data_IF_327651647649
#
_entry.id   IF_327651647649
#
_cell.length_a   1.000
_cell.length_b   1.000
_cell.length_c   1.000
_cell.angle_alpha   90.00
_cell.angle_beta   90.00
_cell.angle_gamma   90.00
#
_symmetry.space_group_name_H-M   'P 1'
#
loop_
_entity.id
_entity.type
_entity.pdbx_description
1 polymer ?
#
# COMPACT_ATOMS: atom_id res chain seq x y z
N UNK A 1 -49.06 -7.04 21.80
CA UNK A 1 -47.66 -7.00 21.72
C UNK A 1 -47.50 -6.21 20.94
N UNK A 2 -47.07 -5.20 21.84
CA UNK A 2 -46.27 -4.06 21.01
C UNK A 2 -44.94 -4.18 21.26
N UNK A 3 -43.70 -4.53 20.53
CA UNK A 3 -42.41 -4.46 20.22
C UNK A 3 -42.52 -3.12 20.71
N UNK A 4 -41.49 -2.90 21.15
CA UNK A 4 -40.46 -1.90 22.01
C UNK A 4 -39.20 -2.01 21.17
N UNK A 5 -39.02 -1.08 20.40
CA UNK A 5 -37.51 -1.22 19.93
C UNK A 5 -37.20 0.01 20.89
N UNK A 6 -36.18 -0.08 21.83
CA UNK A 6 -35.21 0.72 21.97
C UNK A 6 -34.46 1.90 21.57
N UNK A 7 -34.65 3.03 21.72
CA UNK A 7 -34.30 4.00 20.75
C UNK A 7 -33.31 4.23 21.56
N UNK A 8 -32.00 4.12 20.47
CA UNK A 8 -30.77 4.54 21.31
C UNK A 8 -30.55 5.46 20.86
N UNK A 9 -30.08 6.82 21.91
CA UNK A 9 -29.68 7.94 21.38
C UNK A 9 -28.28 8.01 20.67
N UNK A 10 -28.14 8.87 19.31
CA UNK A 10 -27.17 9.19 19.22
C UNK A 10 -26.78 10.62 18.81
N UNK A 11 -25.78 10.77 19.43
CA UNK A 11 -25.43 12.21 19.10
C UNK A 11 -24.39 12.55 17.70
N UNK A 12 -24.77 12.99 16.46
CA UNK A 12 -23.84 13.69 15.80
C UNK A 12 -22.60 14.85 15.89
N UNK A 13 -21.58 14.64 16.09
CA UNK A 13 -20.87 15.74 16.03
C UNK A 13 -20.37 15.92 14.14
N UNK A 14 -19.98 17.00 13.56
CA UNK A 14 -19.13 17.44 12.40
C UNK A 14 -17.71 18.77 12.95
N UNK A 15 -16.57 18.18 11.87
CA UNK A 15 -15.79 19.15 12.68
C UNK A 15 -15.14 19.41 11.21
N UNK A 16 -14.17 20.22 11.00
CA UNK A 16 -13.66 20.55 9.38
C UNK A 16 -12.25 19.97 9.91
N UNK A 17 -11.91 18.94 9.25
CA UNK A 17 -10.56 18.82 9.28
C UNK A 17 -9.61 19.74 7.91
N UNK A 18 -8.62 19.71 8.65
CA UNK A 18 -8.06 20.99 8.03
C UNK A 18 -6.50 20.24 6.82
N UNK A 19 -6.44 20.02 5.92
CA UNK A 19 -5.51 18.86 4.82
C UNK A 19 -4.32 19.85 5.68
N UNK A 20 -3.38 18.65 5.91
CA UNK A 20 -2.06 18.84 6.47
C UNK A 20 -1.92 19.39 8.21
N UNK A 21 -3.11 19.38 8.97
CA UNK A 21 -2.98 19.66 9.84
C UNK A 21 -3.76 18.97 11.45
N UNK A 22 -2.45 18.66 11.99
CA UNK A 22 -3.29 18.24 12.93
C UNK A 22 -4.63 18.51 13.56
N UNK A 23 -5.31 17.21 13.64
CA UNK A 23 -6.83 17.71 14.41
C UNK A 23 -7.02 16.93 15.87
N UNK A 24 -7.04 17.35 17.11
CA UNK A 24 -7.18 16.59 18.08
C UNK A 24 -8.67 16.81 18.33
N UNK A 25 -9.39 15.44 18.46
CA UNK A 25 -10.63 15.63 19.05
C UNK A 25 -10.64 14.52 20.04
N UNK A 26 -11.11 15.65 21.43
CA UNK A 26 -11.46 15.31 22.40
C UNK A 26 -12.90 15.04 22.87
N UNK A 27 -13.28 13.48 23.36
CA UNK A 27 -14.34 13.34 23.95
C UNK A 27 -14.77 13.00 25.12
N UNK A 28 -15.97 13.81 25.77
CA UNK A 28 -15.62 14.14 27.13
C UNK A 28 -16.82 13.41 27.35
N UNK A 29 -17.11 11.91 27.31
CA UNK A 29 -18.15 11.03 27.36
C UNK A 29 -17.55 9.94 27.92
N UNK A 30 -18.31 9.37 29.28
CA UNK A 30 -18.31 8.45 30.18
C UNK A 30 -18.40 7.30 29.37
N UNK A 31 -19.63 7.10 29.02
CA UNK A 31 -20.74 5.67 28.40
C UNK A 31 -20.29 5.51 26.91
N UNK A 32 -19.17 5.62 26.11
CA UNK A 32 -19.11 5.05 25.03
C UNK A 32 -18.73 3.43 24.88
N UNK A 33 -19.11 2.86 24.18
CA UNK A 33 -18.64 1.22 23.87
C UNK A 33 -18.23 0.99 22.55
N UNK A 34 -18.78 1.91 21.32
CA UNK A 34 -18.23 2.20 20.02
C UNK A 34 -18.29 3.43 19.35
N UNK A 35 -17.16 3.76 18.89
CA UNK A 35 -17.28 4.94 18.68
C UNK A 35 -16.98 4.84 16.53
N UNK A 36 -18.05 5.33 15.85
CA UNK A 36 -17.84 5.42 14.62
C UNK A 36 -17.52 6.17 14.04
N UNK A 37 -16.11 6.83 13.36
CA UNK A 37 -15.72 7.79 12.94
C UNK A 37 -16.64 7.62 10.83
N UNK A 38 -17.06 9.10 10.20
CA UNK A 38 -17.20 8.59 8.99
C UNK A 38 -16.61 10.20 8.66
N UNK A 39 -15.88 10.08 7.45
CA UNK A 39 -14.97 10.70 6.77
C UNK A 39 -15.20 11.37 5.59
N UNK A 40 -15.69 12.23 5.09
CA UNK A 40 -16.53 12.59 3.53
C UNK A 40 -16.21 14.02 2.95
N UNK A 41 -15.17 14.12 2.00
CA UNK A 41 -14.79 15.34 0.91
C UNK A 41 -16.29 15.67 0.18
N UNK A 42 -16.00 16.89 1.05
CA UNK A 42 -17.01 18.21 -0.28
C UNK A 42 -16.38 17.73 -1.43
N UNK A 43 -17.19 17.22 -2.51
CA UNK A 43 -16.80 17.18 -3.97
C UNK A 43 -16.15 16.28 -4.46
N UNK A 44 -16.39 14.74 -3.51
CA UNK A 44 -15.78 13.32 -4.46
C UNK A 44 -16.83 12.87 -4.80
N UNK A 45 -17.04 12.49 -5.98
CA UNK A 45 -18.20 11.61 -6.72
C UNK A 45 -18.15 10.25 -6.50
N UNK A 46 -16.63 9.83 -5.85
CA UNK A 46 -16.09 8.61 -5.77
C UNK A 46 -16.02 8.62 -4.10
N UNK A 47 -16.78 8.07 -3.27
CA UNK A 47 -16.95 7.65 -1.80
C UNK A 47 -15.38 7.06 -1.60
N UNK A 48 -13.81 7.81 -1.30
CA UNK A 48 -12.95 7.34 -0.46
C UNK A 48 -13.45 6.72 0.74
N UNK A 49 -13.37 5.66 1.20
CA UNK A 49 -13.70 4.42 2.20
C UNK A 49 -11.58 4.63 3.07
N UNK A 50 -11.77 5.58 4.37
CA UNK A 50 -10.86 5.39 4.72
C UNK A 50 -10.78 4.12 5.88
N UNK A 51 -9.61 3.00 6.05
CA UNK A 51 -9.91 2.18 6.48
C UNK A 51 -8.93 2.86 8.06
N UNK A 52 -9.78 2.79 8.85
CA UNK A 52 -8.44 2.60 9.96
C UNK A 52 -7.96 1.25 10.59
N UNK A 53 -6.78 1.26 10.43
CA UNK A 53 -6.37 0.31 10.56
C UNK A 53 -5.96 -0.15 12.16
N UNK A 54 -5.81 0.98 13.29
CA UNK A 54 -5.59 0.36 14.19
C UNK A 54 -6.20 1.36 14.95
N UNK A 55 -7.24 1.00 16.00
CA UNK A 55 -7.71 1.66 17.20
C UNK A 55 -7.15 0.85 18.30
N UNK A 56 -6.03 1.20 18.89
CA UNK A 56 -5.37 0.89 20.07
C UNK A 56 -6.18 1.83 21.31
N UNK A 57 -7.15 0.76 21.60
CA UNK A 57 -7.87 1.53 23.03
C UNK A 57 -7.32 0.96 24.09
N UNK A 58 -6.26 2.17 24.77
CA UNK A 58 -5.66 1.88 26.30
C UNK A 58 -6.51 1.72 27.08
N UNK A 59 -7.05 0.36 27.39
CA UNK A 59 -8.20 -0.21 28.75
C UNK A 59 -7.25 0.33 29.83
N UNK A 60 -5.73 0.84 29.82
CA UNK A 60 -5.34 0.74 31.49
C UNK A 60 -4.52 2.25 31.28
N UNK A 61 -5.52 2.69 32.05
CA UNK A 61 -5.40 3.98 33.22
C UNK A 61 -6.24 5.23 33.61
N UNK A 62 -7.68 4.47 34.52
CA UNK A 62 -7.87 5.97 34.58
C UNK A 62 -7.44 6.60 35.94
N UNK A 63 -6.29 7.57 35.48
CA UNK A 63 -5.42 8.26 36.81
C UNK A 63 -4.38 8.97 35.68
N UNK A 64 -5.00 10.61 35.85
CA UNK A 64 -3.72 11.65 35.74
C UNK A 64 -3.43 11.68 34.18
N UNK A 65 -3.93 12.71 33.41
CA UNK A 65 -3.11 13.38 32.44
C UNK A 65 -1.65 13.56 31.98
N UNK A 66 -1.43 12.68 31.11
CA UNK A 66 -0.40 12.45 30.59
C UNK A 66 -0.65 12.26 29.07
N UNK A 67 -0.54 13.81 28.20
CA UNK A 67 -0.89 13.92 26.70
C UNK A 67 -0.05 12.56 25.96
N UNK A 68 -0.36 11.62 25.58
CA UNK A 68 0.32 10.83 24.65
C UNK A 68 -0.20 11.58 23.36
N UNK A 69 0.74 12.29 23.06
CA UNK A 69 0.83 12.59 21.44
C UNK A 69 0.64 11.35 20.11
N UNK A 70 -0.48 10.61 20.03
CA UNK A 70 -0.45 9.89 18.90
C UNK A 70 -0.35 10.59 17.38
N UNK A 71 0.50 10.69 17.07
CA UNK A 71 0.56 11.47 15.53
C UNK A 71 -0.04 10.35 14.42
N UNK A 72 -1.49 10.99 13.69
CA UNK A 72 -2.24 9.72 12.67
C UNK A 72 -0.75 10.46 11.52
N UNK A 73 0.23 9.59 11.11
CA UNK A 73 0.97 9.38 9.70
C UNK A 73 -0.27 9.31 9.17
N UNK A 74 -0.27 9.99 7.53
CA UNK A 74 -1.09 10.02 6.48
C UNK A 74 -0.09 8.97 5.54
N UNK A 75 -1.03 7.80 5.88
CA UNK A 75 -0.08 6.57 4.99
C UNK A 75 0.39 6.93 3.58
N UNK A 76 1.40 6.83 3.70
CA UNK A 76 1.63 7.71 1.99
C UNK A 76 0.84 6.46 1.20
N UNK A 77 0.42 7.42 0.64
CA UNK A 77 -0.45 6.54 -0.63
C UNK A 77 0.92 6.05 -2.11
N UNK A 78 1.20 4.91 -1.98
CA UNK A 78 1.21 4.88 -3.40
C UNK A 78 1.15 4.92 -4.56
N UNK A 79 1.99 5.48 -5.58
CA UNK A 79 1.22 6.15 -6.61
C UNK A 79 0.74 5.38 -7.77
N UNK A 80 -0.31 4.82 -8.43
CA UNK A 80 -0.58 3.95 -9.38
C UNK A 80 0.47 3.22 -9.88
N UNK A 81 0.26 1.80 -10.23
CA UNK A 81 0.66 0.89 -10.26
C UNK A 81 2.09 0.35 -9.33
N UNK A 82 1.91 0.76 -7.74
CA UNK A 82 3.22 0.29 -6.75
C UNK A 82 1.97 -0.21 -6.00
N UNK A 83 2.97 -1.10 -4.96
CA UNK A 83 2.46 -1.58 -4.17
C UNK A 83 2.98 -1.38 -2.76
N UNK A 84 2.20 -0.67 -2.04
CA UNK A 84 2.58 -0.53 -0.12
C UNK A 84 2.60 -1.56 0.77
N UNK A 85 4.58 -1.57 0.77
CA UNK A 85 4.90 -2.55 1.69
C UNK A 85 6.07 -1.89 2.81
N UNK A 86 5.95 -1.88 4.56
CA UNK A 86 6.86 -1.58 5.50
C UNK A 86 7.44 0.03 4.80
N UNK A 87 6.48 0.96 4.72
CA UNK A 87 7.05 2.00 4.94
C UNK A 87 7.40 2.73 3.22
N UNK A 88 7.81 1.83 2.39
CA UNK A 88 7.92 1.61 1.18
C UNK A 88 6.94 1.62 -0.27
N UNK A 89 7.12 2.08 -1.41
CA UNK A 89 6.14 1.68 -2.11
C UNK A 89 7.33 1.14 -3.21
N UNK A 90 6.46 0.07 -3.76
CA UNK A 90 7.40 -0.71 -4.99
C UNK A 90 6.62 -0.77 -6.31
N UNK A 91 7.74 -0.88 -7.19
CA UNK A 91 6.39 -1.26 -9.02
C UNK A 91 7.66 -2.19 -9.54
N UNK A 92 7.32 -2.93 -10.65
CA UNK A 92 7.57 -3.32 -11.61
C UNK A 92 7.46 -2.37 -12.78
N UNK A 93 8.94 -2.54 -13.75
CA UNK A 93 9.10 -1.75 -14.88
C UNK A 93 10.30 -2.27 -15.85
N UNK A 94 9.76 -2.05 -17.35
CA UNK A 94 10.70 -2.36 -17.87
C UNK A 94 11.88 -1.21 -18.67
N UNK A 95 12.83 -0.87 -17.40
CA UNK A 95 13.88 -0.31 -17.52
C UNK A 95 15.25 -0.35 -17.59
N UNK A 96 15.23 -1.42 -17.54
CA UNK A 96 16.82 -2.25 -17.46
C UNK A 96 17.53 -2.38 -16.40
N UNK A 97 16.96 -2.27 -15.44
CA UNK A 97 17.69 -2.29 -14.23
C UNK A 97 18.01 -0.35 -13.80
N UNK A 98 17.06 0.61 -14.26
CA UNK A 98 17.18 1.79 -13.73
C UNK A 98 16.24 2.45 -13.35
N UNK A 99 15.92 2.26 -12.36
CA UNK A 99 14.39 2.86 -11.13
C UNK A 99 14.63 4.16 -11.52
N UNK A 100 13.06 4.80 -11.58
CA UNK A 100 13.20 6.03 -11.65
C UNK A 100 13.92 7.18 -10.38
N UNK A 101 13.83 8.56 -10.57
CA UNK A 101 14.07 9.35 -9.20
C UNK A 101 13.54 9.09 -8.30
N UNK A 102 13.81 9.17 -6.79
CA UNK A 102 13.50 8.86 -5.90
C UNK A 102 13.17 7.13 -5.19
N UNK A 103 13.70 6.67 -6.16
CA UNK A 103 13.70 5.22 -6.08
C UNK A 103 15.14 4.46 -6.50
N UNK A 104 14.78 2.91 -5.94
CA UNK A 104 16.50 2.02 -5.94
C UNK A 104 15.99 0.90 -6.40
N UNK A 105 16.62 -0.09 -6.59
CA UNK A 105 16.57 -1.36 -6.79
C UNK A 105 15.79 -1.99 -4.94
N UNK A 106 14.65 -2.85 -5.76
CA UNK A 106 14.35 -3.53 -4.70
C UNK A 106 14.93 -5.01 -4.52
N UNK A 107 14.97 -5.41 -3.00
CA UNK A 107 15.45 -6.98 -2.50
C UNK A 107 14.82 -8.05 -3.32
N UNK A 108 15.41 -9.14 -3.61
CA UNK A 108 14.95 -10.15 -3.83
C UNK A 108 13.97 -10.68 -2.56
N UNK A 109 14.76 -10.77 -1.41
CA UNK A 109 13.82 -11.20 -0.28
C UNK A 109 12.48 -10.15 -0.18
N UNK A 110 12.23 -9.23 -0.42
CA UNK A 110 10.87 -8.34 -0.79
C UNK A 110 10.22 -8.64 -1.53
N UNK A 111 10.80 -8.88 -2.61
CA UNK A 111 9.89 -9.15 -3.84
C UNK A 111 9.21 -10.81 -3.68
N UNK A 112 9.78 -11.87 -3.19
CA UNK A 112 9.07 -12.63 -2.48
C UNK A 112 8.02 -12.78 -2.07
N UNK A 113 7.79 -11.79 -1.03
CA UNK A 113 6.75 -11.66 0.38
C UNK A 113 5.58 -10.89 -0.47
N UNK A 114 5.92 -10.19 -1.52
CA UNK A 114 5.23 -9.16 -1.95
C UNK A 114 4.65 -9.43 -3.63
N UNK A 115 5.17 -10.21 -4.39
CA UNK A 115 5.47 -10.44 -5.81
C UNK A 115 3.73 -10.63 -5.98
N UNK A 116 2.32 -11.24 -5.51
CA UNK A 116 1.37 -11.39 -5.29
C UNK A 116 0.73 -10.33 -5.68
N UNK A 117 1.22 -8.94 -4.50
CA UNK A 117 0.78 -7.98 -4.74
C UNK A 117 0.64 -6.87 -5.90
N UNK A 118 0.96 -7.35 -6.77
CA UNK A 118 1.28 -6.96 -8.07
C UNK A 118 0.18 -7.26 -9.34
N UNK A 119 -0.68 -8.52 -9.23
CA UNK A 119 -1.53 -9.20 -9.83
C UNK A 119 -2.96 -7.41 -9.85
N UNK A 120 -3.10 -7.78 -11.02
CA UNK A 120 -4.13 -6.85 -11.25
C UNK A 120 -3.46 -5.34 -12.02
N UNK A 121 -1.99 -4.97 -11.68
CA UNK A 121 -1.16 -3.68 -11.52
C UNK A 121 -0.49 -3.81 -13.10
N UNK A 122 -0.61 -2.63 -13.40
CA UNK A 122 0.40 -2.73 -14.80
C UNK A 122 2.27 -2.29 -14.54
N UNK A 123 2.69 -2.92 -15.44
CA UNK A 123 4.25 -1.85 -15.54
C UNK A 123 3.94 -0.60 -15.58
N UNK A 124 5.06 0.12 -14.35
CA UNK A 124 5.17 1.30 -13.84
C UNK A 124 5.04 2.31 -14.70
N UNK A 125 5.96 2.37 -16.41
CA UNK A 125 5.87 3.63 -16.93
C UNK A 125 6.54 2.81 -18.55
N UNK A 126 6.80 1.59 -18.82
CA UNK A 126 7.35 0.77 -19.75
C UNK A 126 7.40 -1.07 -19.74
N UNK A 127 6.59 -1.47 -21.16
CA UNK A 127 6.46 -2.82 -21.17
C UNK A 127 7.96 -3.29 -20.86
N UNK A 128 8.64 -4.56 -20.51
CA UNK A 128 10.04 -5.41 -20.01
C UNK A 128 9.95 -5.76 -21.67
N UNK A 129 11.22 -6.27 -22.04
CA UNK A 129 11.70 -6.68 -22.93
C UNK A 129 12.40 -8.30 -22.57
N UNK A 130 12.69 -8.58 -21.04
CA UNK A 130 13.01 -9.92 -20.69
C UNK A 130 12.11 -9.77 -19.34
N UNK A 131 12.26 -11.82 -19.35
CA UNK A 131 11.02 -11.83 -18.17
C UNK A 131 12.12 -11.97 -17.00
N UNK A 132 13.11 -12.17 -16.84
CA UNK A 132 14.06 -12.06 -15.18
C UNK A 132 13.70 -10.78 -15.21
N UNK A 133 13.86 -10.69 -13.63
CA UNK A 133 14.15 -9.23 -12.68
C UNK A 133 15.33 -9.15 -12.38
N UNK A 134 15.41 -7.84 -12.34
CA UNK A 134 16.59 -7.55 -11.96
C UNK A 134 16.02 -6.61 -9.94
N UNK A 135 16.65 -7.02 -9.34
CA UNK A 135 16.64 -6.82 -8.24
C UNK A 135 18.14 -6.11 -7.49
N UNK A 136 18.06 -5.62 -6.11
CA UNK A 136 19.07 -5.15 -6.07
C UNK A 136 20.68 -6.52 -5.98
N UNK A 137 20.22 -7.71 -5.42
CA UNK A 137 21.12 -8.65 -5.58
C UNK A 137 21.81 -8.69 -6.46
N UNK A 138 23.03 -9.62 -6.85
CA UNK A 138 23.72 -9.31 -8.15
C UNK A 138 23.35 -10.19 -9.19
N UNK A 139 22.46 -11.56 -8.73
CA UNK A 139 21.66 -12.63 -9.90
C UNK A 139 20.58 -12.42 -9.31
N UNK A 140 19.71 -11.99 -10.81
CA UNK A 140 18.51 -12.55 -11.14
C UNK A 140 18.30 -13.93 -10.91
N UNK A 141 17.29 -14.25 -9.90
CA UNK A 141 16.49 -15.25 -9.60
C UNK A 141 15.09 -16.03 -10.26
N UNK A 142 14.39 -14.42 -10.06
CA UNK A 142 13.28 -14.17 -9.99
C UNK A 142 12.79 -13.89 -11.54
N UNK A 143 11.74 -14.09 -12.04
CA UNK A 143 11.16 -14.09 -13.36
C UNK A 143 10.03 -14.41 -13.58
N UNK A 144 8.91 -14.05 -14.38
CA UNK A 144 7.81 -13.56 -14.80
C UNK A 144 8.03 -14.91 -16.40
N UNK A 145 6.20 -15.64 -15.96
CA UNK A 145 6.58 -16.62 -17.29
C UNK A 145 6.14 -16.27 -18.68
N UNK A 146 7.23 -16.13 -19.53
CA UNK A 146 6.94 -15.47 -21.07
C UNK A 146 5.71 -15.27 -21.55
N UNK A 147 4.86 -16.58 -21.41
CA UNK A 147 3.92 -17.36 -21.90
C UNK A 147 2.71 -16.54 -20.57
N UNK A 148 2.90 -15.82 -19.65
CA UNK A 148 1.91 -15.29 -19.03
C UNK A 148 1.96 -13.59 -19.44
N UNK A 149 2.34 -12.98 -18.82
CA UNK A 149 2.60 -11.43 -19.01
C UNK A 149 3.51 -11.02 -19.14
N UNK A 150 4.91 -11.41 -19.23
CA UNK A 150 5.89 -10.69 -19.47
C UNK A 150 5.93 -10.46 -20.85
N UNK A 151 6.53 -9.17 -20.51
CA UNK A 151 6.87 -8.47 -22.26
C UNK A 151 5.14 -8.51 -23.11
N UNK A 152 4.23 -8.44 -22.49
CA UNK A 152 3.10 -7.91 -22.64
C UNK A 152 2.28 -6.89 -22.22
N UNK A 153 1.70 -5.81 -22.69
CA UNK A 153 1.06 -5.12 -22.31
C UNK A 153 -0.26 -5.13 -21.54
N UNK A 154 -0.52 -4.50 -20.29
CA UNK A 154 -1.93 -4.77 -19.69
C UNK A 154 -1.73 -5.35 -18.24
N UNK A 155 -2.32 -5.47 -17.08
CA UNK A 155 -2.26 -5.74 -15.96
C UNK A 155 -1.52 -6.98 -16.06
N UNK A 156 -1.14 -7.24 -14.76
CA UNK A 156 -0.09 -8.66 -14.25
C UNK A 156 -1.36 -9.99 -14.29
N UNK A 157 -1.08 -10.83 -14.84
CA UNK A 157 -1.77 -12.22 -14.57
C UNK A 157 -1.13 -13.28 -14.09
N UNK A 158 0.12 -12.98 -13.95
CA UNK A 158 1.07 -13.60 -13.07
C UNK A 158 2.21 -12.77 -12.63
N UNK A 159 2.93 -12.98 -11.59
CA UNK A 159 3.78 -12.34 -10.81
C UNK A 159 5.29 -13.04 -11.23
N UNK A 160 6.62 -12.19 -10.40
CA UNK A 160 7.92 -12.27 -10.38
C UNK A 160 7.60 -13.91 -9.48
N UNK A 161 8.27 -14.98 -10.41
CA UNK A 161 8.53 -16.17 -9.04
C UNK A 161 9.57 -16.78 -9.43
N UNK A 162 10.26 -17.43 -8.46
CA UNK A 162 11.44 -18.13 -7.86
C UNK A 162 12.30 -18.93 -9.31
N UNK A 163 13.15 -19.02 -10.14
CA UNK A 163 13.04 -19.66 -11.41
C UNK A 163 12.20 -19.66 -12.82
N UNK A 164 11.61 -18.36 -12.08
CA UNK A 164 10.26 -18.28 -12.92
C UNK A 164 11.12 -17.52 -14.35
N UNK A 165 9.84 -18.13 -15.70
CA UNK A 165 10.92 -17.51 -16.80
C UNK A 165 12.23 -17.92 -17.23
N UNK A 166 12.61 -19.21 -16.55
CA UNK A 166 13.84 -19.84 -16.55
C UNK A 166 15.14 -19.09 -15.82
N UNK A 167 14.51 -17.92 -15.11
CA UNK A 167 15.83 -17.31 -14.30
C UNK A 167 16.60 -17.68 -13.16
N UNK A 168 17.49 -18.34 -13.76
CA UNK A 168 18.66 -18.89 -12.50
C UNK A 168 19.77 -18.85 -12.72
N UNK A 169 20.34 -17.77 -12.06
CA UNK A 169 21.22 -16.91 -11.53
C UNK A 169 21.63 -16.10 -12.99
N UNK A 170 20.77 -15.34 -12.95
CA UNK A 170 20.74 -14.95 -14.27
C UNK A 170 21.66 -13.38 -13.83
N UNK A 171 22.67 -13.07 -15.67
CA UNK A 171 23.33 -11.86 -15.34
C UNK A 171 23.36 -11.02 -16.66
N UNK A 172 22.46 -11.05 -17.03
CA UNK A 172 22.38 -10.22 -18.41
C UNK A 172 21.30 -9.37 -18.46
N UNK A 173 22.20 -8.39 -18.61
CA UNK A 173 21.36 -6.90 -18.28
C UNK A 173 20.66 -6.23 -19.92
N UNK A 174 19.49 -6.88 -20.38
CA UNK A 174 18.88 -6.33 -21.56
C UNK A 174 18.35 -4.83 -21.40
N UNK A 175 18.50 -3.73 -22.06
CA UNK A 175 17.83 -2.24 -21.88
C UNK A 175 16.65 -2.11 -21.70
N UNK A 176 15.48 -3.49 -21.82
CA UNK A 176 14.18 -3.46 -21.05
C UNK A 176 14.40 -4.40 -20.40
N UNK A 177 15.07 -4.97 -19.27
CA UNK A 177 14.65 -5.63 -18.45
C UNK A 177 14.11 -5.53 -18.04
N UNK A 178 12.99 -6.33 -16.89
CA UNK A 178 11.94 -6.09 -15.85
C UNK A 178 12.61 -5.70 -14.68
N UNK A 179 12.49 -4.72 -14.24
CA UNK A 179 13.11 -3.96 -13.11
C UNK A 179 12.26 -3.88 -11.71
N UNK A 180 12.85 -4.58 -10.40
CA UNK A 180 12.29 -4.06 -9.27
C UNK A 180 12.69 -3.21 -8.23
N UNK A 181 11.60 -1.73 -8.05
CA UNK A 181 12.13 -0.99 -7.89
C UNK A 181 11.40 -0.76 -6.37
N UNK A 182 11.83 0.08 -5.46
CA UNK A 182 11.66 0.31 -4.15
C UNK A 182 11.80 1.72 -3.56
N UNK A 183 11.36 2.88 -3.01
CA UNK A 183 10.99 4.30 -2.92
C UNK A 183 12.42 4.19 -1.52
N UNK A 184 13.08 5.37 -2.29
CA UNK A 184 14.15 5.55 -1.21
C UNK A 184 13.64 6.40 -0.03
#
# INVERSE_FOLDING_TARGET
MVSQRASTYYKEASFKIEKNRSTTIELNWLDINTITFYASIKNSQHGEVFVMDDLCLDSNTLSTSTSTSTSVEIIDKCSLNEVLYQTHCYYLDGVGGECRYGYSLGSETILSLIADSFIGLNYKTAISGNCCVITFEKYSNYGVNSVDQCNKQGPFTAVPSLNGGGCRNHTAEHPRQLTFCMSN
#
